data_IF_527381723609
#
_entry.id   IF_527381723609
#
_cell.length_a   1.000
_cell.length_b   1.000
_cell.length_c   1.000
_cell.angle_alpha   90.00
_cell.angle_beta   90.00
_cell.angle_gamma   90.00
#
_symmetry.space_group_name_H-M   'P 1'
#
loop_
_entity.id
_entity.type
_entity.pdbx_description
1 polymer ?
#
# COMPACT_ATOMS: atom_id res chain seq x y z
N UNK A 1 -7.81 1.51 27.25
CA UNK A 1 -6.86 2.55 25.91
C UNK A 1 -6.40 2.50 25.02
N UNK A 2 -6.05 1.46 24.74
CA UNK A 2 -5.62 1.30 23.27
C UNK A 2 -7.04 1.31 21.67
N UNK A 3 -8.12 0.83 22.33
CA UNK A 3 -9.24 0.97 21.74
C UNK A 3 -9.49 2.61 21.14
N UNK A 4 -8.95 3.28 21.65
CA UNK A 4 -9.31 4.53 21.39
C UNK A 4 -8.40 4.64 20.07
N UNK A 5 -7.10 4.85 19.71
CA UNK A 5 -6.33 4.86 19.12
C UNK A 5 -6.81 4.59 17.47
N UNK A 6 -6.79 3.16 17.21
CA UNK A 6 -7.37 2.23 16.37
C UNK A 6 -9.07 3.37 16.24
N UNK A 7 -9.88 3.76 17.39
CA UNK A 7 -10.84 4.11 16.59
C UNK A 7 -10.92 5.43 16.32
N UNK A 8 -9.52 6.34 16.93
CA UNK A 8 -9.50 7.89 16.18
C UNK A 8 -8.49 8.07 14.94
N UNK A 9 -8.17 6.67 14.49
CA UNK A 9 -7.37 6.38 13.14
C UNK A 9 -8.99 6.43 12.12
N UNK A 10 -9.39 5.50 12.28
CA UNK A 10 -10.81 5.28 11.86
C UNK A 10 -11.66 6.41 11.93
N UNK A 11 -11.46 7.34 12.48
CA UNK A 11 -12.48 8.15 12.61
C UNK A 11 -12.27 9.51 11.58
N UNK A 12 -10.67 9.67 12.05
CA UNK A 12 -9.92 10.16 10.98
C UNK A 12 -10.24 10.13 9.54
N UNK A 13 -10.22 8.90 9.30
CA UNK A 13 -10.51 8.21 7.94
C UNK A 13 -11.97 8.67 7.52
N UNK A 14 -12.85 8.42 8.17
CA UNK A 14 -14.40 9.04 8.04
C UNK A 14 -14.37 10.99 7.95
N UNK A 15 -13.84 11.51 8.45
CA UNK A 15 -13.55 12.82 8.23
C UNK A 15 -12.71 13.32 7.03
N UNK A 16 -11.08 13.00 6.77
CA UNK A 16 -10.33 12.40 5.77
C UNK A 16 -11.34 12.79 3.94
N UNK A 17 -12.48 11.98 3.87
CA UNK A 17 -13.46 12.16 2.90
C UNK A 17 -13.79 13.42 2.59
N UNK A 18 -13.85 14.17 3.42
CA UNK A 18 -14.57 15.45 3.61
C UNK A 18 -13.89 16.37 3.17
N UNK A 19 -12.33 16.00 3.28
CA UNK A 19 -10.86 17.12 2.72
C UNK A 19 -10.20 16.94 1.97
N UNK A 20 -10.67 16.29 0.35
CA UNK A 20 -9.59 17.07 -0.70
C UNK A 20 -9.29 18.38 -1.15
N UNK A 21 -8.30 18.76 -1.53
CA UNK A 21 -8.35 19.56 -1.97
C UNK A 21 -8.66 19.55 -3.28
N UNK A 22 -9.28 20.25 -3.85
CA UNK A 22 -9.70 20.32 -5.85
C UNK A 22 -8.19 20.30 -6.65
N UNK A 23 -8.40 19.56 -7.61
CA UNK A 23 -6.81 19.05 -8.65
C UNK A 23 -6.92 20.40 -9.38
N UNK A 24 -5.68 20.53 -9.54
CA UNK A 24 -4.60 21.66 -10.22
C UNK A 24 -5.11 21.64 -11.99
N UNK A 25 -6.01 22.75 -12.48
CA UNK A 25 -5.78 22.39 -13.64
C UNK A 25 -5.28 22.17 -14.56
N UNK A 26 -4.89 21.63 -15.68
CA UNK A 26 -3.52 21.20 -16.51
C UNK A 26 -3.34 22.84 -17.28
N UNK A 27 -2.27 22.77 -16.76
CA UNK A 27 -1.39 24.29 -17.08
C UNK A 27 0.08 24.53 -18.02
N UNK A 28 0.36 24.83 -19.16
CA UNK A 28 1.51 24.60 -19.78
C UNK A 28 2.56 24.73 -19.58
N UNK A 29 3.65 23.89 -19.81
CA UNK A 29 4.89 24.26 -19.44
C UNK A 29 5.89 25.73 -19.84
N UNK A 30 6.31 26.23 -18.59
CA UNK A 30 6.95 27.12 -18.30
C UNK A 30 8.28 27.40 -17.42
N UNK A 31 9.59 27.66 -17.97
CA UNK A 31 10.66 27.32 -17.21
C UNK A 31 10.85 28.11 -15.78
N UNK A 32 11.57 27.34 -15.09
CA UNK A 32 12.24 27.68 -13.80
C UNK A 32 12.71 28.80 -13.96
N UNK A 33 13.31 29.76 -12.79
CA UNK A 33 14.50 29.34 -11.65
C UNK A 33 14.39 29.35 -10.46
N UNK A 34 14.66 28.36 -9.71
CA UNK A 34 15.70 28.89 -8.69
C UNK A 34 15.57 29.62 -7.82
N UNK A 35 14.85 29.22 -6.49
CA UNK A 35 15.52 30.04 -5.28
C UNK A 35 15.05 29.55 -3.69
N UNK A 36 16.28 29.24 -2.86
CA UNK A 36 15.88 28.33 -2.00
C UNK A 36 15.74 29.60 -0.83
N UNK A 37 14.94 28.67 0.39
CA UNK A 37 14.80 29.50 1.77
C UNK A 37 14.27 28.22 3.06
N UNK A 38 14.65 28.33 4.04
CA UNK A 38 13.93 27.55 4.96
C UNK A 38 12.96 28.59 5.82
N UNK A 39 11.78 28.58 5.50
CA UNK A 39 11.20 28.85 6.84
C UNK A 39 10.00 27.77 7.41
N UNK A 40 10.55 27.28 8.99
CA UNK A 40 9.39 26.62 9.71
C UNK A 40 8.64 27.51 10.27
N UNK A 41 6.91 27.53 10.39
CA UNK A 41 6.10 27.95 10.87
C UNK A 41 4.60 27.36 11.06
N UNK A 42 4.41 27.54 12.16
CA UNK A 42 2.67 26.81 12.49
C UNK A 42 2.21 28.03 12.01
N UNK A 43 1.42 27.96 11.09
CA UNK A 43 0.09 28.76 10.75
C UNK A 43 -1.17 28.13 11.39
N UNK A 44 -1.50 28.56 12.86
CA UNK A 44 -2.87 28.40 13.78
C UNK A 44 -4.12 28.42 12.86
N UNK A 45 -4.91 27.42 12.55
CA UNK A 45 -6.03 27.00 12.27
C UNK A 45 -7.21 28.36 13.11
N UNK A 46 -8.45 28.70 11.86
CA UNK A 46 -9.47 29.80 12.46
C UNK A 46 -10.21 29.27 12.86
N UNK A 47 -11.13 29.33 13.73
CA UNK A 47 -12.24 28.35 14.32
C UNK A 47 -13.45 29.04 13.49
N UNK A 48 -14.17 27.82 13.27
CA UNK A 48 -15.75 28.46 12.32
C UNK A 48 -16.73 28.60 13.39
N UNK A 49 -17.00 29.89 13.88
CA UNK A 49 -18.41 30.01 13.96
C UNK A 49 -19.57 29.77 14.10
N UNK A 50 -20.38 28.93 14.76
CA UNK A 50 -21.77 29.06 14.38
C UNK A 50 -22.93 30.41 14.68
N UNK A 51 -22.86 30.58 13.52
CA UNK A 51 -23.95 31.89 13.24
C UNK A 51 -25.47 31.46 13.59
N UNK A 52 -25.84 31.73 14.56
CA UNK A 52 -27.48 32.25 14.89
C UNK A 52 -28.00 33.23 14.33
N UNK A 53 -29.10 33.57 13.90
CA UNK A 53 -30.21 34.62 13.79
C UNK A 53 -29.60 35.42 14.25
N UNK A 54 -29.77 36.66 13.74
CA UNK A 54 -30.08 38.44 14.03
C UNK A 54 -30.20 38.88 12.41
N UNK A 55 -31.62 39.46 12.88
CA UNK A 55 -31.67 40.58 11.69
C UNK A 55 -31.62 41.95 12.14
N UNK A 56 -30.95 42.71 10.55
CA UNK A 56 -30.78 43.94 10.88
C UNK A 56 -30.49 44.87 9.29
N UNK A 57 -31.06 45.79 8.94
CA UNK A 57 -31.07 46.40 7.71
C UNK A 57 -30.31 47.12 7.53
N UNK A 58 -29.40 47.50 6.52
CA UNK A 58 -29.32 48.67 5.22
C UNK A 58 -28.14 49.56 5.09
N UNK A 59 -27.14 49.61 4.52
CA UNK A 59 -27.03 50.43 3.12
C UNK A 59 -25.89 49.81 2.40
N UNK A 60 -25.94 50.30 1.05
CA UNK A 60 -25.80 49.79 0.18
C UNK A 60 -24.18 50.12 -0.20
N UNK A 61 -23.88 49.26 -1.16
CA UNK A 61 -22.03 49.58 -1.75
C UNK A 61 -22.16 48.79 -2.79
N UNK A 62 -21.91 49.83 -4.42
CA UNK A 62 -21.91 49.00 -5.38
C UNK A 62 -20.29 48.68 -5.37
N UNK A 63 -19.82 47.11 -4.97
CA UNK A 63 -18.49 46.41 -5.46
C UNK A 63 -18.97 45.31 -5.66
N UNK A 64 -18.46 45.15 -7.55
CA UNK A 64 -18.51 43.95 -7.73
C UNK A 64 -18.26 42.85 -7.41
N UNK A 65 -19.24 41.86 -6.64
CA UNK A 65 -19.37 40.28 -6.16
C UNK A 65 -18.68 39.85 -7.02
N UNK A 66 -17.80 39.17 -7.64
CA UNK A 66 -17.24 37.71 -8.25
C UNK A 66 -16.18 37.07 -7.24
N UNK A 67 -16.29 36.67 -6.12
CA UNK A 67 -15.87 35.91 -5.26
C UNK A 67 -16.44 34.98 -4.66
N UNK A 68 -17.74 34.31 -5.24
CA UNK A 68 -18.13 33.30 -4.68
C UNK A 68 -18.92 32.51 -5.46
N UNK A 69 -18.49 31.73 -6.20
CA UNK A 69 -18.89 30.59 -7.27
C UNK A 69 -18.45 29.66 -6.37
N UNK A 70 -18.67 28.82 -5.30
CA UNK A 70 -18.94 27.50 -4.80
C UNK A 70 -18.27 26.50 -5.92
N UNK A 71 -17.49 25.93 -6.21
CA UNK A 71 -16.78 24.88 -7.06
C UNK A 71 -17.16 23.69 -6.69
N UNK A 72 -18.66 22.98 -7.29
CA UNK A 72 -18.34 21.47 -7.08
C UNK A 72 -17.87 20.80 -7.69
N UNK A 73 -17.39 19.92 -6.81
CA UNK A 73 -16.77 18.31 -6.95
C UNK A 73 -17.01 17.47 -7.98
N UNK A 74 -18.00 17.43 -8.07
CA UNK A 74 -18.42 16.77 -9.47
C UNK A 74 -20.07 17.09 -9.90
N UNK A 75 -20.59 16.73 -10.92
CA UNK A 75 -21.10 16.62 -11.72
C UNK A 75 -22.82 15.93 -11.87
N UNK A 76 -22.26 14.74 -11.56
CA UNK A 76 -22.96 13.35 -11.90
C UNK A 76 -22.73 12.43 -10.38
N UNK A 77 -23.50 11.47 -10.44
CA UNK A 77 -23.61 10.64 -9.77
C UNK A 77 -22.23 9.41 -10.00
N UNK A 78 -22.00 9.15 -11.09
CA UNK A 78 -20.89 8.38 -11.45
C UNK A 78 -19.37 9.00 -11.28
N UNK A 79 -19.51 10.37 -11.53
CA UNK A 79 -18.17 11.24 -10.96
C UNK A 79 -18.33 10.86 -9.39
N UNK A 80 -19.29 11.14 -8.81
CA UNK A 80 -18.93 11.36 -7.17
C UNK A 80 -18.38 9.98 -6.85
N UNK A 81 -19.13 8.90 -7.22
CA UNK A 81 -18.69 7.45 -6.83
C UNK A 81 -16.82 7.42 -7.42
N UNK A 82 -16.74 8.18 -8.30
CA UNK A 82 -14.98 7.78 -8.79
C UNK A 82 -14.21 8.78 -7.11
N UNK A 83 -14.49 10.21 -7.51
CA UNK A 83 -14.20 10.99 -6.36
C UNK A 83 -14.19 10.04 -4.77
N UNK A 84 -15.27 9.38 -4.44
CA UNK A 84 -15.19 8.45 -2.97
C UNK A 84 -14.38 7.52 -3.31
N UNK A 85 -14.06 6.55 -4.03
CA UNK A 85 -13.22 5.77 -4.53
C UNK A 85 -11.41 6.47 -4.69
N UNK A 86 -11.53 7.34 -4.95
CA UNK A 86 -10.38 8.22 -4.99
C UNK A 86 -9.76 8.78 -3.60
N UNK A 87 -10.91 9.13 -3.07
CA UNK A 87 -10.52 9.47 -1.42
C UNK A 87 -10.46 8.36 -0.41
N UNK A 88 -10.83 7.26 -0.71
CA UNK A 88 -10.80 5.77 -0.22
C UNK A 88 -9.26 5.28 -0.46
N UNK A 89 -8.86 5.36 -1.34
CA UNK A 89 -7.42 4.76 -2.04
C UNK A 89 -6.51 6.31 -1.29
N UNK A 90 -6.69 7.20 -0.76
CA UNK A 90 -5.42 8.10 -0.33
C UNK A 90 -5.67 7.57 1.10
N UNK A 91 -6.93 7.44 1.48
CA UNK A 91 -7.11 7.21 3.13
C UNK A 91 -6.15 5.64 3.69
N UNK A 92 -6.63 4.86 2.97
CA UNK A 92 -5.72 3.36 2.90
C UNK A 92 -3.91 3.86 2.70
N UNK A 93 -3.78 4.34 1.91
CA UNK A 93 -1.95 5.21 1.80
C UNK A 93 -1.45 5.52 2.92
N UNK A 94 -2.58 6.38 3.33
CA UNK A 94 -2.09 7.60 4.77
C UNK A 94 -2.39 6.68 5.81
N UNK A 95 -3.46 6.08 6.30
CA UNK A 95 -3.43 4.78 7.28
C UNK A 95 -2.09 4.19 7.08
N UNK A 96 -1.76 3.45 6.14
CA UNK A 96 -0.46 2.52 6.06
C UNK A 96 0.80 3.31 6.71
N UNK A 97 0.95 4.50 6.32
CA UNK A 97 1.73 5.63 6.11
C UNK A 97 1.52 5.34 7.94
N UNK A 98 0.65 5.94 9.01
CA UNK A 98 0.64 5.76 10.02
C UNK A 98 0.88 4.54 11.03
N UNK A 99 0.33 3.29 10.12
CA UNK A 99 0.82 1.91 10.84
C UNK A 99 2.40 1.88 10.86
N UNK A 100 2.99 1.85 10.06
CA UNK A 100 4.14 1.62 9.61
C UNK A 100 5.00 2.76 10.75
N UNK A 101 4.57 4.10 11.00
CA UNK A 101 5.27 4.46 11.90
C UNK A 101 4.74 4.78 13.43
N UNK A 102 3.14 4.10 13.69
CA UNK A 102 3.34 3.16 15.03
C UNK A 102 4.16 2.32 15.27
N UNK A 103 4.77 1.54 14.63
CA UNK A 103 5.46 0.08 14.77
C UNK A 103 6.81 0.95 14.73
N UNK A 104 7.56 1.39 14.01
CA UNK A 104 8.52 1.95 14.38
C UNK A 104 8.98 2.67 15.80
N UNK A 105 7.72 3.04 16.12
CA UNK A 105 8.08 3.79 17.36
C UNK A 105 7.68 2.69 18.54
N UNK A 106 7.33 1.77 18.26
CA UNK A 106 6.97 0.42 19.03
C UNK A 106 5.73 1.38 20.29
N UNK A 107 5.12 1.73 19.36
CA UNK A 107 3.45 2.33 19.32
C UNK A 107 2.39 1.29 19.69
N UNK A 108 2.52 0.26 19.00
CA UNK A 108 1.59 -0.89 19.11
C UNK A 108 2.53 -1.95 18.67
N UNK A 109 1.82 -3.17 19.42
CA UNK A 109 2.88 -4.69 19.36
C UNK A 109 2.76 -5.23 17.75
N UNK A 110 3.69 -5.97 17.33
CA UNK A 110 4.15 -6.70 16.12
C UNK A 110 2.87 -7.42 15.82
N UNK A 111 1.98 -8.07 16.78
CA UNK A 111 0.96 -8.81 16.30
C UNK A 111 0.12 -8.32 15.78
N UNK A 112 -0.66 -6.73 16.29
CA UNK A 112 -1.72 -5.43 15.91
C UNK A 112 -1.55 -5.30 14.79
N UNK A 113 -0.16 -4.87 14.71
CA UNK A 113 0.54 -4.21 13.39
C UNK A 113 0.16 -5.55 12.05
N UNK A 114 1.08 -6.74 12.36
CA UNK A 114 0.72 -7.53 10.99
C UNK A 114 -0.96 -7.91 11.22
N UNK A 115 -1.81 -7.58 11.81
CA UNK A 115 -2.89 -8.07 12.02
C UNK A 115 -4.01 -6.66 10.71
N UNK A 116 -3.36 -5.35 11.44
CA UNK A 116 -3.73 -4.30 10.78
C UNK A 116 -3.46 -4.07 9.43
N UNK A 117 -2.00 -4.40 9.02
CA UNK A 117 -1.20 -4.12 7.83
C UNK A 117 -1.62 -4.91 6.79
N UNK A 118 -2.18 -6.72 7.46
CA UNK A 118 -2.55 -7.25 5.73
C UNK A 118 -3.92 -6.85 5.55
N UNK A 119 -5.06 -6.22 6.53
CA UNK A 119 -5.98 -5.65 5.63
C UNK A 119 -5.92 -4.41 5.31
N UNK A 120 -4.46 -3.15 5.54
CA UNK A 120 -4.63 -2.44 4.64
C UNK A 120 -4.05 -2.74 3.40
N UNK A 121 -3.18 -3.94 3.24
CA UNK A 121 -2.98 -4.19 1.87
C UNK A 121 -4.14 -4.81 1.10
N UNK A 122 -4.76 -5.84 1.38
CA UNK A 122 -5.66 -6.18 1.22
C UNK A 122 -6.54 -5.23 0.08
N UNK A 123 -7.52 -4.08 1.53
CA UNK A 123 -8.01 -3.28 1.16
C UNK A 123 -7.19 -2.34 -0.14
N UNK A 124 -6.27 -1.95 0.14
CA UNK A 124 -5.40 -1.28 -1.02
C UNK A 124 -5.47 -1.65 -2.15
N UNK A 125 -5.20 -3.35 -2.83
CA UNK A 125 -5.49 -4.36 -3.97
C UNK A 125 -6.47 -3.71 -4.67
N UNK A 126 -7.90 -4.27 -3.73
CA UNK A 126 -9.29 -4.13 -4.35
C UNK A 126 -9.33 -2.62 -4.66
N UNK A 127 -9.08 -1.75 -4.18
CA UNK A 127 -9.43 0.34 -4.28
C UNK A 127 -8.37 0.65 -4.86
N UNK A 128 -7.23 -0.01 -5.05
CA UNK A 128 -6.14 0.97 -6.66
C UNK A 128 -7.07 0.17 -7.71
N UNK A 129 -7.62 -0.80 -7.67
CA UNK A 129 -8.40 -1.09 -9.38
C UNK A 129 -9.58 -0.27 -9.33
N UNK A 130 -10.01 0.12 -8.21
CA UNK A 130 -11.55 0.99 -8.12
C UNK A 130 -11.23 2.20 -8.66
N UNK A 131 -10.46 2.73 -7.92
CA UNK A 131 -10.31 4.26 -8.01
C UNK A 131 -9.04 4.66 -9.36
N UNK A 132 -8.39 3.86 -9.63
CA UNK A 132 -7.35 4.19 -10.61
C UNK A 132 -7.72 4.12 -12.09
N UNK A 133 -7.88 4.62 -12.83
CA UNK A 133 -8.11 4.67 -14.36
C UNK A 133 -6.98 3.48 -14.87
N UNK A 134 -7.27 2.90 -15.94
CA UNK A 134 -6.72 1.70 -16.56
C UNK A 134 -5.40 2.31 -16.67
N UNK A 135 -4.60 3.15 -17.22
CA UNK A 135 -3.43 4.03 -17.46
C UNK A 135 -3.05 5.09 -16.42
N UNK A 136 -3.82 4.96 -14.86
CA UNK A 136 -2.90 5.64 -14.05
C UNK A 136 -2.08 4.79 -13.07
N UNK A 137 -0.67 5.04 -12.48
CA UNK A 137 -0.44 4.24 -11.75
C UNK A 137 -0.84 5.13 -10.08
N UNK A 138 -0.50 3.92 -8.78
CA UNK A 138 -0.71 4.77 -7.52
C UNK A 138 1.06 6.09 -7.01
N UNK A 139 1.36 5.40 -8.14
CA UNK A 139 2.90 6.58 -7.68
C UNK A 139 2.51 8.02 -8.40
N UNK A 140 2.01 8.09 -9.42
CA UNK A 140 1.15 9.43 -10.12
C UNK A 140 0.09 9.63 -9.21
N UNK A 141 -0.93 8.87 -9.01
CA UNK A 141 -1.91 9.17 -8.07
C UNK A 141 -1.21 9.82 -6.74
N UNK A 142 -0.08 9.37 -6.08
CA UNK A 142 0.58 10.03 -4.84
C UNK A 142 0.71 11.32 -4.97
N UNK A 143 2.20 11.73 -5.96
CA UNK A 143 2.60 12.82 -7.01
C UNK A 143 1.13 14.08 -7.17
N UNK A 144 0.17 13.06 -7.81
CA UNK A 144 -1.08 14.21 -7.74
C UNK A 144 -1.36 15.16 -6.54
N UNK A 145 -1.78 14.01 -5.34
CA UNK A 145 -1.97 14.17 -4.52
C UNK A 145 -1.14 14.69 -3.51
N UNK A 146 0.04 15.03 -3.66
CA UNK A 146 1.41 15.71 -2.98
C UNK A 146 1.27 15.11 -2.18
N UNK A 147 1.58 13.31 -1.65
CA UNK A 147 1.55 12.53 -0.40
C UNK A 147 2.92 12.20 -0.15
N UNK A 148 3.05 12.80 0.41
CA UNK A 148 4.56 12.43 1.26
C UNK A 148 3.85 11.00 2.06
N UNK A 149 3.99 9.61 1.68
CA UNK A 149 4.11 8.86 2.19
C UNK A 149 5.08 7.54 1.86
N UNK A 150 6.65 7.72 2.43
CA UNK A 150 7.68 6.62 1.21
C UNK A 150 7.26 5.36 1.93
N UNK A 151 6.98 5.30 3.70
CA UNK A 151 6.87 4.02 4.20
C UNK A 151 5.60 3.01 3.36
N UNK A 152 4.60 3.45 3.15
CA UNK A 152 3.05 3.11 2.74
C UNK A 152 3.63 2.62 1.46
N UNK A 153 4.27 3.37 0.77
CA UNK A 153 4.43 3.54 -0.97
C UNK A 153 5.58 2.02 -0.94
N UNK A 154 6.76 2.26 -0.08
CA UNK A 154 7.69 0.81 0.08
C UNK A 154 6.56 -0.66 0.79
N UNK A 155 5.57 -0.37 1.80
CA UNK A 155 5.21 -1.67 1.75
C UNK A 155 3.79 -1.98 1.00
N UNK A 156 2.78 -1.06 0.28
CA UNK A 156 2.11 -1.32 -0.49
C UNK A 156 2.09 -1.39 -1.89
N UNK A 157 3.53 -0.93 -2.71
CA UNK A 157 4.01 -1.02 -4.03
C UNK A 157 5.30 -1.80 -4.15
N UNK A 158 6.46 -1.88 -3.03
CA UNK A 158 7.20 -2.44 -3.29
C UNK A 158 6.99 -4.20 -2.53
N UNK A 159 7.06 -4.08 -1.36
CA UNK A 159 6.68 -5.54 -0.69
C UNK A 159 5.30 -6.26 -0.67
N UNK A 160 4.58 -5.76 -0.43
CA UNK A 160 3.28 -6.49 -0.57
C UNK A 160 2.61 -7.55 0.60
N UNK A 161 3.53 -7.21 1.48
CA UNK A 161 3.31 -8.16 2.52
C UNK A 161 3.71 -7.41 4.23
N UNK A 162 3.05 -8.16 5.17
CA UNK A 162 3.61 -7.22 6.19
C UNK A 162 5.12 -7.65 6.95
N UNK A 163 5.59 -6.89 7.63
CA UNK A 163 6.94 -7.24 8.40
C UNK A 163 6.76 -8.05 9.10
N UNK A 164 7.63 -9.06 8.93
CA UNK A 164 7.11 -10.87 9.35
C UNK A 164 6.98 -10.80 11.21
N UNK A 165 6.15 -11.40 11.36
CA UNK A 165 6.13 -11.53 12.94
C UNK A 165 7.21 -12.96 13.27
N UNK A 166 7.83 -11.81 14.19
CA UNK A 166 8.88 -12.89 14.84
C UNK A 166 8.01 -13.45 16.67
N UNK A 167 7.54 -13.76 15.99
CA UNK A 167 6.43 -14.93 17.00
C UNK A 167 6.43 -16.68 17.21
N UNK A 168 7.51 -16.76 16.58
CA UNK A 168 7.74 -18.22 16.34
C UNK A 168 8.90 -18.37 17.22
N UNK A 169 8.59 -17.62 18.58
CA UNK A 169 9.58 -18.35 19.83
C UNK A 169 8.94 -19.72 20.40
N UNK A 170 7.99 -20.13 20.30
CA UNK A 170 7.63 -22.03 20.10
C UNK A 170 8.45 -22.74 19.47
N UNK A 171 8.93 -23.81 19.74
CA UNK A 171 9.84 -24.50 19.04
C UNK A 171 8.53 -25.69 17.68
N UNK A 172 7.17 -25.54 18.19
CA UNK A 172 6.42 -26.07 17.60
C UNK A 172 5.47 -25.16 16.13
N UNK A 173 5.65 -23.75 16.76
CA UNK A 173 5.08 -23.18 15.64
C UNK A 173 6.28 -22.91 14.53
N UNK A 174 7.56 -22.88 14.80
CA UNK A 174 8.70 -22.57 13.96
C UNK A 174 8.58 -24.18 13.33
N UNK A 175 8.57 -25.34 13.54
CA UNK A 175 7.67 -26.74 12.85
C UNK A 175 6.69 -26.44 12.04
N UNK A 176 5.56 -26.09 12.66
CA UNK A 176 4.92 -25.45 11.76
C UNK A 176 4.94 -24.88 10.22
N UNK A 177 5.72 -23.56 10.34
CA UNK A 177 6.05 -22.68 9.25
C UNK A 177 7.09 -23.34 8.75
N UNK A 178 7.89 -23.81 8.74
CA UNK A 178 8.98 -24.66 8.13
C UNK A 178 7.95 -25.63 7.65
N UNK A 179 7.36 -26.29 7.83
CA UNK A 179 6.52 -27.78 6.88
C UNK A 179 5.27 -26.74 5.80
N UNK A 180 5.54 -25.36 6.27
CA UNK A 180 4.60 -24.64 5.46
C UNK A 180 5.62 -24.43 4.54
N UNK A 181 6.55 -23.70 4.42
CA UNK A 181 7.22 -23.28 3.43
C UNK A 181 7.73 -24.45 2.55
N UNK A 182 8.02 -25.75 3.10
CA UNK A 182 8.83 -26.62 2.44
C UNK A 182 7.04 -27.46 1.47
N UNK A 183 5.96 -27.28 1.97
CA UNK A 183 4.92 -27.55 1.09
C UNK A 183 4.74 -26.37 0.18
N UNK A 184 4.74 -24.86 0.31
CA UNK A 184 4.90 -24.61 -0.74
C UNK A 184 5.99 -24.41 -1.91
N UNK A 185 6.84 -24.36 -1.37
CA UNK A 185 8.12 -24.97 -2.27
C UNK A 185 7.95 -25.77 -3.37
N UNK A 186 7.52 -27.12 -2.68
CA UNK A 186 7.00 -28.49 -2.99
C UNK A 186 5.71 -28.13 -4.31
N UNK A 187 4.78 -27.39 -3.90
CA UNK A 187 3.76 -27.62 -4.70
C UNK A 187 3.76 -26.27 -5.61
N UNK A 188 5.23 -25.19 -5.85
CA UNK A 188 5.59 -24.07 -6.74
C UNK A 188 6.11 -24.57 -7.72
N UNK A 189 7.05 -25.94 -7.37
CA UNK A 189 8.02 -26.16 -8.27
C UNK A 189 6.96 -27.47 -9.14
N UNK A 190 6.29 -28.17 -8.42
CA UNK A 190 5.44 -29.21 -9.50
C UNK A 190 4.31 -28.38 -10.23
N UNK A 191 3.82 -27.12 -9.91
CA UNK A 191 3.34 -26.37 -10.57
C UNK A 191 3.68 -26.34 -12.04
N UNK A 192 5.25 -25.32 -11.47
CA UNK A 192 6.24 -25.44 -13.08
C UNK A 192 6.61 -26.45 -13.57
N UNK A 193 7.05 -27.77 -13.07
CA UNK A 193 6.82 -29.05 -13.97
C UNK A 193 6.07 -29.53 -14.78
N UNK A 194 4.40 -28.89 -13.96
CA UNK A 194 3.74 -29.38 -14.73
C UNK A 194 3.15 -28.82 -15.82
N UNK A 195 4.23 -27.42 -16.18
CA UNK A 195 4.18 -26.76 -17.69
C UNK A 195 2.64 -25.48 -17.36
N UNK A 196 2.89 -25.07 -16.15
CA UNK A 196 2.09 -24.28 -15.78
C UNK A 196 2.44 -22.95 -15.85
N UNK A 197 2.07 -21.93 -16.66
CA UNK A 197 3.26 -20.88 -16.85
C UNK A 197 2.32 -19.43 -17.24
N UNK A 198 0.46 -19.51 -16.66
CA UNK A 198 -0.11 -18.17 -17.08
C UNK A 198 0.37 -17.65 -15.52
N UNK A 199 0.17 -16.25 -15.37
CA UNK A 199 0.64 -15.44 -14.43
C UNK A 199 -0.61 -15.41 -13.62
N UNK A 200 -1.61 -15.79 -13.77
CA UNK A 200 -2.47 -16.21 -12.28
C UNK A 200 -2.20 -17.81 -11.68
N UNK A 201 -1.88 -18.16 -12.29
CA UNK A 201 -1.84 -19.58 -12.03
C UNK A 201 -0.26 -19.53 -10.74
N UNK A 202 1.00 -19.21 -11.57
CA UNK A 202 2.21 -19.11 -10.67
C UNK A 202 2.44 -17.73 -9.68
N UNK A 203 1.91 -16.77 -10.06
CA UNK A 203 1.74 -15.43 -8.90
C UNK A 203 1.14 -15.84 -7.57
N UNK A 204 -0.34 -16.30 -7.27
CA UNK A 204 -0.29 -16.62 -6.02
C UNK A 204 0.29 -17.54 -5.46
N UNK A 205 0.63 -18.96 -5.82
CA UNK A 205 1.90 -19.96 -5.66
C UNK A 205 3.14 -19.46 -5.17
N UNK A 206 3.64 -18.54 -5.84
CA UNK A 206 4.61 -17.64 -5.26
C UNK A 206 4.77 -17.24 -4.18
N UNK A 207 3.75 -16.22 -4.28
CA UNK A 207 3.04 -15.33 -3.35
C UNK A 207 3.47 -15.95 -1.69
N UNK A 208 2.03 -17.25 -1.62
CA UNK A 208 2.24 -17.86 -0.80
C UNK A 208 3.47 -18.29 0.17
N UNK A 209 4.83 -19.12 -0.92
CA UNK A 209 5.65 -19.14 -0.90
C UNK A 209 6.59 -18.17 -0.14
N UNK A 210 6.72 -16.73 -0.27
CA UNK A 210 6.85 -15.87 0.09
C UNK A 210 6.65 -15.28 1.38
N UNK A 211 5.31 -15.52 1.27
CA UNK A 211 4.80 -15.40 2.99
C UNK A 211 5.14 -16.26 4.05
N UNK A 212 5.37 -17.61 3.76
CA UNK A 212 6.00 -18.43 4.36
C UNK A 212 6.95 -18.50 4.56
N UNK A 213 8.16 -18.11 4.13
CA UNK A 213 9.51 -18.02 3.99
C UNK A 213 9.96 -16.63 5.30
N UNK A 214 8.88 -15.21 4.28
CA UNK A 214 9.37 -14.28 5.53
C UNK A 214 8.87 -14.63 7.00
N UNK A 215 7.93 -15.36 7.41
CA UNK A 215 7.06 -15.73 8.78
C UNK A 215 7.93 -16.71 9.44
N UNK A 216 9.42 -17.57 9.01
CA UNK A 216 10.37 -17.70 9.47
C UNK A 216 11.43 -17.08 10.69
N UNK A 217 11.51 -17.17 11.57
CA UNK A 217 12.45 -16.33 12.77
C UNK A 217 13.78 -16.52 12.46
N UNK A 218 14.58 -15.57 12.84
CA UNK A 218 15.97 -15.44 12.86
C UNK A 218 16.82 -15.68 11.09
N UNK A 219 15.93 -15.34 10.13
CA UNK A 219 16.80 -15.58 9.19
C UNK A 219 17.43 -14.68 8.81
N UNK A 220 18.36 -14.49 7.75
CA UNK A 220 18.81 -13.57 7.70
C UNK A 220 18.65 -12.47 6.85
N UNK A 221 19.27 -10.98 7.04
CA UNK A 221 18.46 -10.11 6.04
C UNK A 221 18.89 -10.21 4.45
N UNK A 222 20.04 -11.19 4.03
CA UNK A 222 20.32 -11.62 2.58
C UNK A 222 20.30 -12.87 2.65
N UNK A 223 19.00 -13.22 3.09
CA UNK A 223 18.48 -14.51 2.76
C UNK A 223 18.19 -14.97 1.50
N UNK A 224 19.25 -15.23 0.81
CA UNK A 224 19.22 -16.18 -0.71
C UNK A 224 17.28 -16.76 -1.52
N UNK A 225 17.54 -17.22 -0.38
CA UNK A 225 15.74 -17.77 -1.38
C UNK A 225 14.44 -17.14 -0.91
N UNK A 226 14.79 -15.72 -0.32
CA UNK A 226 13.74 -14.76 0.02
C UNK A 226 13.68 -14.16 -1.56
N UNK A 227 15.37 -13.28 -1.71
CA UNK A 227 15.98 -12.58 -2.87
C UNK A 227 15.32 -12.98 -4.08
N UNK A 228 15.39 -14.62 -4.16
CA UNK A 228 14.88 -15.62 -5.54
C UNK A 228 13.45 -15.60 -5.46
N UNK A 229 13.06 -15.49 -4.88
CA UNK A 229 11.24 -15.50 -4.83
C UNK A 229 10.62 -14.48 -4.90
N UNK A 230 11.42 -13.42 -4.46
CA UNK A 230 10.97 -12.39 -4.68
C UNK A 230 11.11 -11.33 -6.05
N UNK A 231 12.42 -12.03 -6.86
CA UNK A 231 12.68 -11.51 -8.19
C UNK A 231 11.44 -12.28 -9.26
N UNK A 232 11.25 -13.01 -9.29
CA UNK A 232 10.14 -14.06 -9.85
C UNK A 232 8.88 -13.36 -9.44
N UNK A 233 8.14 -12.54 -7.81
CA UNK A 233 6.88 -12.13 -7.81
C UNK A 233 7.04 -10.72 -8.29
N UNK A 234 8.25 -10.28 -8.68
CA UNK A 234 8.17 -8.68 -9.18
C UNK A 234 7.97 -9.32 -10.83
N UNK A 235 8.80 -9.92 -11.23
CA UNK A 235 8.56 -10.02 -12.56
C UNK A 235 7.21 -10.50 -13.56
N UNK A 236 6.48 -11.37 -12.47
CA UNK A 236 5.07 -11.79 -12.61
C UNK A 236 3.94 -10.19 -12.06
N UNK A 237 4.03 -9.78 -11.52
CA UNK A 237 3.32 -8.50 -10.73
C UNK A 237 3.65 -7.72 -12.84
N UNK A 238 4.76 -7.28 -13.00
CA UNK A 238 4.84 -6.54 -14.34
C UNK A 238 3.88 -7.16 -15.42
N UNK A 239 3.09 -8.16 -15.33
CA UNK A 239 2.28 -9.30 -16.27
C UNK A 239 1.13 -8.82 -16.03
N UNK A 240 0.24 -9.16 -16.88
CA UNK A 240 -0.91 -9.14 -16.81
C UNK A 240 -1.25 -10.33 -16.42
N UNK A 241 -2.89 -10.93 -15.75
CA UNK A 241 -3.08 -12.22 -15.32
C UNK A 241 -3.44 -13.45 -16.00
N UNK A 242 -3.78 -12.31 -17.66
CA UNK A 242 -4.01 -13.62 -18.71
C UNK A 242 -2.45 -13.94 -19.60
N UNK A 243 -1.76 -13.41 -19.23
CA UNK A 243 -0.02 -13.61 -19.89
C UNK A 243 0.73 -14.89 -19.32
N UNK A 244 1.32 -15.36 -20.16
CA UNK A 244 2.08 -16.74 -19.94
C UNK A 244 3.84 -16.32 -19.73
N UNK A 245 4.83 -16.75 -19.54
CA UNK A 245 5.61 -16.42 -19.27
C UNK A 245 5.97 -17.65 -19.72
N UNK A 246 7.64 -17.08 -20.62
CA UNK A 246 8.50 -17.97 -21.57
C UNK A 246 8.94 -19.35 -21.02
N UNK A 247 9.10 -20.33 -22.18
CA UNK A 247 9.74 -21.64 -21.23
C UNK A 247 11.02 -21.59 -21.21
N UNK A 248 12.09 -20.84 -21.75
CA UNK A 248 13.30 -20.26 -20.81
C UNK A 248 12.95 -19.48 -19.18
N UNK A 249 12.01 -18.79 -19.41
CA UNK A 249 11.56 -18.06 -17.91
C UNK A 249 10.93 -19.22 -16.87
N UNK A 250 10.45 -19.88 -17.49
CA UNK A 250 9.96 -21.45 -16.44
C UNK A 250 10.70 -21.99 -16.44
N UNK A 251 11.99 -22.55 -17.04
CA UNK A 251 13.38 -23.30 -16.94
C UNK A 251 13.97 -22.57 -15.46
N UNK A 252 14.09 -21.47 -16.14
CA UNK A 252 15.16 -20.38 -15.18
C UNK A 252 14.23 -20.40 -13.73
N UNK A 253 13.09 -20.13 -13.86
CA UNK A 253 12.15 -20.17 -12.32
C UNK A 253 12.25 -21.36 -11.89
N UNK A 254 12.03 -22.68 -12.64
CA UNK A 254 12.71 -24.29 -11.58
C UNK A 254 13.64 -24.06 -10.90
N UNK A 255 14.89 -23.50 -12.21
CA UNK A 255 16.22 -23.56 -11.86
C UNK A 255 16.47 -22.72 -10.13
N UNK A 256 15.75 -21.65 -9.87
CA UNK A 256 15.73 -20.38 -9.00
C UNK A 256 15.20 -20.96 -7.68
N UNK A 257 14.03 -21.87 -7.80
CA UNK A 257 13.29 -22.64 -6.84
C UNK A 257 14.04 -23.37 -6.41
N UNK A 258 14.47 -24.26 -7.16
CA UNK A 258 15.36 -25.44 -6.52
C UNK A 258 16.77 -25.53 -6.19
N UNK A 259 17.37 -24.60 -6.32
CA UNK A 259 18.35 -23.67 -5.67
C UNK A 259 17.88 -23.27 -4.29
N UNK A 260 17.22 -22.02 -4.04
CA UNK A 260 16.71 -21.86 -3.04
C UNK A 260 16.46 -22.27 -1.74
N UNK A 261 15.24 -23.59 -2.42
CA UNK A 261 14.90 -24.63 -1.71
C UNK A 261 15.91 -25.72 -0.69
N UNK A 262 16.92 -25.72 -2.05
CA UNK A 262 18.72 -26.61 -1.60
C UNK A 262 18.94 -25.43 -0.45
N UNK A 263 18.91 -24.19 -0.79
CA UNK A 263 19.77 -23.33 0.30
C UNK A 263 19.14 -23.35 1.81
N UNK A 264 17.53 -22.90 1.41
CA UNK A 264 16.73 -23.15 2.93
C UNK A 264 16.78 -24.42 3.60
N UNK A 265 17.22 -25.46 3.25
CA UNK A 265 17.60 -26.75 3.57
C UNK A 265 18.60 -26.62 3.91
N UNK A 266 19.65 -26.36 3.45
CA UNK A 266 21.19 -26.31 4.02
C UNK A 266 20.62 -25.22 5.21
N UNK A 267 20.16 -24.11 5.07
CA UNK A 267 20.11 -23.07 6.48
C UNK A 267 19.50 -23.54 8.00
N UNK A 268 18.34 -24.77 7.39
CA UNK A 268 17.42 -25.87 8.69
C UNK A 268 18.71 -26.87 9.15
N UNK A 269 19.64 -27.18 8.53
CA UNK A 269 20.58 -28.54 8.77
C UNK A 269 21.96 -27.54 9.77
N UNK A 270 21.80 -26.22 9.13
CA UNK A 270 22.67 -25.12 10.57
C UNK A 270 22.88 -24.81 11.33
N UNK A 271 21.07 -24.86 11.82
CA UNK A 271 20.35 -24.92 13.06
C UNK A 271 19.86 -25.80 14.05
#
# INVERSE_FOLDING_TARGET
>A
QNETVVHLLLQRQTLLTSFLPSSPSHTRIGRTPIHNTHNTSLKKMPLWNRSGSGSGSNHGDDDGDVLDSTVSLYRNSRERQGYDDQATLYAIILATEHLERAYARDAITQDEYTTECNKLISQFRLQEKAALSNNQSVEEFMHIYDMDCPRAAERLLKMGVPEPMNTASSSDAVAVTVAETVQHFITTMDAVKLEQRAVDELQPLLSDLMDALTRLPETPNDFEPNFKVRKWLQKLNELRAMDEISEEDSRQLYHDLDSAYAEFTRYLKRK
#
